data_IF_573879169730
#
_entry.id   IF_573879169730
#
_cell.length_a   1.000
_cell.length_b   1.000
_cell.length_c   1.000
_cell.angle_alpha   90.00
_cell.angle_beta   90.00
_cell.angle_gamma   90.00
#
_symmetry.space_group_name_H-M   'P 1'
#
loop_
_entity.id
_entity.type
_entity.pdbx_description
1 polymer ?
#
# COMPACT_ATOMS: atom_id res chain seq x y z
N UNK A 1 -0.71 2.89 -1.87
CA UNK A 1 -0.53 3.88 -1.83
C UNK A 1 -1.54 4.60 -2.82
N UNK A 2 -1.63 6.02 -2.45
CA UNK A 2 -3.19 6.80 -3.33
C UNK A 2 -2.33 7.84 -3.42
N UNK A 3 -3.32 8.90 -4.24
CA UNK A 3 -2.68 10.06 -5.05
C UNK A 3 -2.58 11.25 -3.94
N UNK A 4 -2.93 10.56 -2.67
CA UNK A 4 -2.38 11.39 -1.54
C UNK A 4 -1.08 11.19 -0.62
N UNK A 5 -1.12 10.27 -0.93
CA UNK A 5 0.66 9.62 0.24
C UNK A 5 0.84 8.89 -0.99
N UNK A 6 1.97 8.79 -2.01
CA UNK A 6 2.36 7.66 -2.75
C UNK A 6 3.32 8.18 -3.15
N UNK A 7 3.68 9.61 -3.28
CA UNK A 7 4.94 10.31 -4.32
C UNK A 7 6.19 9.57 -3.88
N UNK A 8 7.21 9.66 -4.53
CA UNK A 8 8.70 9.18 -4.02
C UNK A 8 9.36 9.51 -2.72
N UNK A 9 8.69 10.53 -2.00
CA UNK A 9 9.50 10.64 -0.56
C UNK A 9 8.56 9.65 0.37
N UNK A 10 7.03 9.09 0.21
CA UNK A 10 6.52 8.80 0.78
C UNK A 10 6.72 6.65 0.15
N UNK A 11 7.50 6.82 -0.59
CA UNK A 11 8.12 5.49 -1.03
C UNK A 11 9.46 5.20 -0.47
N UNK A 12 9.85 6.13 -0.72
CA UNK A 12 11.36 5.84 0.21
C UNK A 12 11.39 5.85 1.69
N UNK A 13 10.18 6.73 2.38
CA UNK A 13 9.87 6.30 4.01
C UNK A 13 9.47 4.62 4.00
N UNK A 14 8.74 4.46 3.06
CA UNK A 14 8.17 2.67 3.13
C UNK A 14 9.16 1.77 3.12
N UNK A 15 10.03 1.70 1.81
CA UNK A 15 10.94 1.38 1.70
C UNK A 15 12.31 1.39 2.64
N UNK A 16 12.42 2.48 3.53
CA UNK A 16 13.65 2.38 4.90
C UNK A 16 12.84 1.35 6.17
N UNK A 17 11.47 1.39 5.74
CA UNK A 17 10.82 0.52 7.09
C UNK A 17 10.94 -0.97 6.87
N UNK A 18 10.94 -1.03 5.19
CA UNK A 18 10.37 -2.82 5.08
C UNK A 18 12.06 -3.01 4.26
N UNK A 19 13.11 -2.20 4.58
CA UNK A 19 14.57 -2.80 3.83
C UNK A 19 15.05 -3.83 5.45
N UNK A 20 15.24 -4.89 4.45
CA UNK A 20 15.41 -6.55 5.30
C UNK A 20 14.74 -7.18 6.14
N UNK A 21 13.70 -6.77 5.73
CA UNK A 21 12.23 -7.19 6.45
C UNK A 21 11.23 -7.72 5.75
N UNK A 22 10.47 -8.89 6.20
CA UNK A 22 9.59 -9.16 5.40
C UNK A 22 7.89 -9.01 6.40
N UNK A 23 7.40 -8.86 5.01
CA UNK A 23 5.30 -8.95 5.22
C UNK A 23 5.05 -10.11 5.99
N UNK A 24 4.46 -9.96 7.59
CA UNK A 24 4.47 -10.80 8.21
C UNK A 24 3.00 -11.64 7.73
N UNK A 25 3.04 -12.91 8.05
CA UNK A 25 2.33 -13.68 7.80
C UNK A 25 0.72 -13.54 7.41
N UNK A 26 -0.13 -13.91 6.57
CA UNK A 26 -1.72 -13.37 6.50
C UNK A 26 -1.99 -11.79 6.21
N UNK A 27 -0.45 -11.11 5.61
CA UNK A 27 -0.86 -9.78 5.48
C UNK A 27 -0.67 -9.82 4.29
N UNK A 28 -1.14 -9.06 3.15
CA UNK A 28 -1.00 -8.36 1.83
C UNK A 28 -0.89 -7.19 1.78
N UNK A 29 0.48 -6.61 1.46
CA UNK A 29 0.66 -5.60 1.28
C UNK A 29 0.69 -4.95 0.10
N UNK A 30 0.30 -4.24 -0.26
CA UNK A 30 0.23 -3.48 -1.62
C UNK A 30 0.72 -2.05 -1.97
N UNK A 31 1.48 -2.14 -2.65
CA UNK A 31 2.20 -0.86 -3.26
C UNK A 31 1.58 -0.32 -4.57
N UNK A 32 1.18 0.83 -4.47
CA UNK A 32 0.70 1.49 -6.00
C UNK A 32 1.51 2.97 -5.72
N UNK A 33 2.47 3.42 -6.69
CA UNK A 33 2.92 4.83 -7.25
C UNK A 33 1.98 5.30 -7.51
N UNK A 34 2.08 6.93 -7.29
CA UNK A 34 0.94 8.51 -7.76
C UNK A 34 1.25 8.75 -8.69
N UNK A 35 1.96 8.03 -9.86
CA UNK A 35 2.17 8.13 -11.02
C UNK A 35 3.15 7.16 -12.27
N UNK A 36 3.18 7.52 -13.38
CA UNK A 36 4.24 6.81 -13.79
C UNK A 36 5.57 7.06 -13.73
N UNK A 37 5.75 8.67 -14.02
CA UNK A 37 7.09 9.21 -13.68
C UNK A 37 7.49 8.71 -12.05
N UNK A 38 6.65 8.85 -11.26
CA UNK A 38 7.07 8.35 -9.92
C UNK A 38 7.49 6.82 -10.02
N UNK A 39 7.02 5.83 -10.87
CA UNK A 39 6.91 4.03 -10.75
C UNK A 39 8.56 4.35 -11.41
N UNK A 40 8.85 5.06 -12.86
CA UNK A 40 9.77 5.08 -13.57
C UNK A 40 10.95 5.36 -12.46
N UNK A 41 11.08 6.59 -11.97
CA UNK A 41 11.52 7.13 -10.42
C UNK A 41 12.11 5.65 -9.42
N UNK A 42 10.88 5.36 -8.77
CA UNK A 42 11.00 4.22 -7.88
C UNK A 42 12.00 2.77 -8.63
N UNK A 43 11.75 2.82 -9.90
CA UNK A 43 12.83 1.78 -10.44
C UNK A 43 13.91 2.13 -10.37
N UNK A 44 14.27 3.16 -10.37
CA UNK A 44 15.87 3.98 -10.92
C UNK A 44 16.40 4.18 -9.58
N UNK A 45 15.88 3.82 -8.38
CA UNK A 45 16.34 4.06 -7.19
C UNK A 45 16.50 2.63 -6.52
N UNK A 46 15.74 1.90 -6.97
CA UNK A 46 15.93 0.34 -6.56
C UNK A 46 15.19 0.23 -5.68
N UNK A 47 13.55 1.06 -5.30
CA UNK A 47 12.68 0.68 -4.03
C UNK A 47 11.73 -0.34 -4.35
N UNK A 48 11.46 -0.32 -5.36
CA UNK A 48 10.50 -1.76 -6.00
C UNK A 48 11.44 -2.56 -5.74
N UNK A 49 12.93 -3.19 -5.95
CA UNK A 49 13.15 -4.24 -5.22
C UNK A 49 13.16 -4.19 -4.03
N UNK A 50 13.14 -3.73 -2.83
CA UNK A 50 13.02 -3.82 -1.81
C UNK A 50 11.61 -4.17 -1.81
N UNK A 51 10.39 -3.86 -1.98
CA UNK A 51 9.30 -3.56 -2.16
C UNK A 51 8.82 -5.38 -2.23
N UNK A 52 9.71 -5.71 -3.39
CA UNK A 52 9.20 -7.32 -3.92
C UNK A 52 10.13 -8.28 -2.75
N UNK A 53 11.27 -7.77 -2.36
CA UNK A 53 12.10 -8.71 -1.67
C UNK A 53 11.38 -8.80 0.02
N UNK A 54 10.62 -7.59 0.61
CA UNK A 54 9.86 -7.70 1.14
C UNK A 54 8.63 -8.42 1.18
N UNK A 55 8.27 -8.78 0.35
CA UNK A 55 6.90 -9.82 -0.15
C UNK A 55 5.63 -9.32 -0.34
N UNK A 56 6.08 -7.40 -0.32
CA UNK A 56 4.60 -6.83 -1.17
C UNK A 56 4.32 -6.93 -2.52
N UNK A 57 3.31 -6.74 -2.88
CA UNK A 57 3.12 -6.76 -4.64
C UNK A 57 3.06 -5.20 -4.85
N UNK A 58 3.31 -4.98 -5.94
CA UNK A 58 3.93 -3.89 -6.48
C UNK A 58 2.64 -4.04 -7.80
N UNK A 59 1.98 -2.69 -7.86
CA UNK A 59 1.34 -2.05 -9.03
C UNK A 59 1.47 -1.15 -10.25
N UNK A 60 0.59 -0.96 -10.85
CA UNK A 60 0.89 -0.19 -11.99
C UNK A 60 0.55 1.40 -11.47
N UNK A 61 0.29 2.28 -11.48
CA UNK A 61 -0.28 3.72 -11.40
C UNK A 61 -1.21 3.91 -11.57
N UNK A 62 -1.97 3.79 -10.46
CA UNK A 62 -3.74 3.33 -10.14
C UNK A 62 -4.22 4.21 -9.41
N UNK A 63 -6.09 4.29 -8.97
CA UNK A 63 -6.63 4.58 -8.45
C UNK A 63 -6.25 3.22 -7.12
N UNK A 64 -5.92 2.50 -7.76
CA UNK A 64 -6.33 0.70 -6.83
C UNK A 64 -7.40 0.57 -6.25
N UNK A 65 -7.38 -0.31 -5.02
CA UNK A 65 -8.69 -0.35 -4.35
C UNK A 65 -9.04 0.79 -3.73
N UNK A 66 -9.04 2.14 -3.91
CA UNK A 66 -9.70 3.07 -3.44
C UNK A 66 -10.89 3.38 -3.85
N UNK A 67 -11.17 3.06 -4.91
CA UNK A 67 -12.61 3.20 -5.17
C UNK A 67 -13.38 1.11 -5.64
N UNK A 68 -12.81 0.37 -5.14
CA UNK A 68 -12.86 -0.97 -4.71
C UNK A 68 -13.12 -1.16 -6.41
N UNK A 69 -12.07 -0.65 -7.09
CA UNK A 69 -12.17 -1.13 -8.50
C UNK A 69 -11.13 -1.90 -9.27
N UNK A 70 -10.45 -1.96 -8.50
CA UNK A 70 -8.98 -2.64 -9.37
C UNK A 70 -8.15 -3.61 -7.67
N UNK A 71 -6.74 -4.12 -8.38
CA UNK A 71 -5.80 -4.97 -7.29
C UNK A 71 -6.10 -4.57 -5.97
N UNK A 72 -6.45 -4.90 -4.77
CA UNK A 72 -6.67 -4.73 -3.42
C UNK A 72 -7.79 -4.65 -2.85
N UNK A 73 -9.18 -4.95 -3.70
CA UNK A 73 -10.19 -4.63 -3.34
C UNK A 73 -10.74 -5.73 -1.77
N UNK A 74 -11.43 -5.09 -0.83
CA UNK A 74 -11.77 -5.71 0.26
C UNK A 74 -12.79 -6.69 0.12
N UNK A 75 -12.56 -8.50 0.73
CA UNK A 75 -13.43 -9.40 0.69
C UNK A 75 -14.43 -8.89 2.53
N UNK A 76 -15.40 -9.38 2.51
CA UNK A 76 -16.45 -9.73 3.28
C UNK A 76 -15.83 -9.91 4.74
N UNK A 77 -15.53 -8.62 5.57
CA UNK A 77 -14.91 -8.73 7.12
C UNK A 77 -13.71 -8.54 7.26
N UNK A 78 -12.73 -8.28 5.80
CA UNK A 78 -11.52 -7.91 6.20
C UNK A 78 -11.09 -6.31 6.50
N UNK A 79 -10.01 -6.32 7.54
CA UNK A 79 -10.04 -4.76 7.44
C UNK A 79 -8.10 -4.58 6.86
N UNK A 80 -8.51 -3.05 6.40
CA UNK A 80 -7.44 -2.77 5.86
C UNK A 80 -6.55 -1.72 6.65
N UNK A 81 -5.46 -1.37 6.66
CA UNK A 81 -4.72 -0.35 6.62
C UNK A 81 -4.12 0.32 5.70
N UNK A 82 -4.97 1.53 5.31
CA UNK A 82 -4.59 2.36 4.05
C UNK A 82 -3.72 3.71 4.15
N UNK A 83 -3.44 4.12 3.14
CA UNK A 83 -2.96 5.66 3.34
C UNK A 83 -3.46 6.32 1.79
N UNK A 84 -4.91 6.10 1.72
CA UNK A 84 -5.76 6.81 1.55
C UNK A 84 -6.54 7.99 2.23
N UNK A 85 -7.31 8.92 1.56
CA UNK A 85 -8.32 9.61 2.36
C UNK A 85 -9.22 9.46 2.75
N UNK A 86 -10.00 8.41 2.96
CA UNK A 86 -11.32 7.92 2.39
C UNK A 86 -11.52 6.34 3.37
N UNK A 87 -12.26 6.42 4.31
CA UNK A 87 -12.37 5.05 4.90
C UNK A 87 -14.07 5.24 5.36
N UNK A 88 -14.81 5.52 4.58
CA UNK A 88 -16.25 4.53 4.70
C UNK A 88 -16.72 3.86 4.33
N UNK A 89 -17.44 2.78 4.79
CA UNK A 89 -18.26 1.64 4.25
C UNK A 89 -18.63 1.25 2.95
N UNK A 90 -18.00 0.26 2.92
CA UNK A 90 -18.26 -0.22 0.87
C UNK A 90 -16.82 0.98 0.03
N UNK A 91 -16.11 1.45 0.65
CA UNK A 91 -15.49 2.42 0.71
C UNK A 91 -14.30 1.90 -1.66
N UNK A 92 -13.48 0.90 -0.52
CA UNK A 92 -12.26 -0.12 -1.02
C UNK A 92 -12.59 -1.79 -1.76
N UNK A 93 -14.16 -1.82 -1.21
CA UNK A 93 -14.81 -3.53 -1.64
C UNK A 93 -15.98 -3.34 -0.58
N UNK A 94 -16.27 -4.49 -0.42
CA UNK A 94 -17.23 -4.83 0.69
C UNK A 94 -17.95 -4.19 1.83
N UNK A 95 -19.55 -3.97 1.93
CA UNK A 95 -19.47 -3.03 2.59
C UNK A 95 -19.30 -2.98 4.08
N UNK A 96 -19.21 -4.50 4.41
CA UNK A 96 -19.01 -4.85 5.85
C UNK A 96 -17.13 -4.67 6.34
N UNK A 97 -16.75 -3.91 5.06
CA UNK A 97 -14.99 -4.27 5.19
C UNK A 97 -14.68 -2.94 6.44
N UNK A 98 -13.17 -3.16 6.65
CA UNK A 98 -13.14 -1.65 8.23
C UNK A 98 -11.48 -1.60 7.14
N UNK A 99 -11.96 0.26 7.33
CA UNK A 99 -10.72 1.01 6.73
C UNK A 99 -9.91 1.53 7.52
N UNK A 100 -8.87 1.65 8.13
CA UNK A 100 -7.65 2.65 8.96
C UNK A 100 -7.29 3.44 8.08
N UNK A 101 -7.08 4.54 8.66
CA UNK A 101 -5.88 5.88 7.72
C UNK A 101 -4.81 5.71 8.37
N UNK A 102 -4.10 5.65 7.41
CA UNK A 102 -2.12 5.87 8.25
C UNK A 102 -1.41 6.68 6.94
N UNK A 103 -0.27 7.32 7.61
CA UNK A 103 1.30 7.37 6.69
C UNK A 103 1.50 6.09 6.27
N UNK A 104 2.43 6.52 5.40
CA UNK A 104 3.32 5.08 4.68
C UNK A 104 4.02 4.52 5.28
N UNK A 105 5.02 5.36 6.66
CA UNK A 105 5.64 4.71 7.67
C UNK A 105 5.10 3.63 8.25
N UNK A 106 4.01 3.87 8.62
CA UNK A 106 3.16 3.67 9.86
C UNK A 106 2.60 1.98 9.11
N UNK A 107 2.05 2.42 7.75
CA UNK A 107 1.77 1.25 6.78
C UNK A 107 2.69 -0.24 6.97
N UNK A 108 3.46 0.61 6.60
CA UNK A 108 5.05 -0.05 6.45
C UNK A 108 5.33 -0.95 7.87
N UNK A 109 5.31 -0.22 8.68
CA UNK A 109 5.59 -0.49 10.14
C UNK A 109 4.18 -2.07 10.15
N UNK A 110 3.23 -1.18 10.38
CA UNK A 110 2.03 -2.51 10.28
C UNK A 110 2.33 -3.41 9.48
N UNK A 111 2.56 -3.52 8.28
CA UNK A 111 2.56 -4.77 7.48
C UNK A 111 3.74 -5.38 7.81
N UNK A 112 4.77 -5.32 8.25
CA UNK A 112 5.64 -6.00 9.05
C UNK A 112 5.45 -6.52 10.47
N UNK A 113 5.07 -6.02 11.40
CA UNK A 113 4.57 -6.31 12.49
C UNK A 113 3.13 -7.16 12.43
N UNK A 114 2.27 -7.48 11.53
CA UNK A 114 0.97 -7.86 11.49
C UNK A 114 -0.21 -7.27 12.29
N UNK A 115 0.01 -5.90 12.70
CA UNK A 115 -0.68 -4.90 13.41
C UNK A 115 -1.35 -3.84 12.85
#
# INVERSE_FOLDING_TARGET
GSCTNSRITDLRRAAAVLENRKVAPGIRLIITPSSHQVAIQAEKEGLIRTFLAAGAAWTTATCGACLGGHMGVLGEGEVCLSTTNRNFPGRMGHPKAQVYLSNPAVAAASAVTGV
#
